data_IF_686557305013
#
_entry.id   IF_686557305013
#
_cell.length_a   1.000
_cell.length_b   1.000
_cell.length_c   1.000
_cell.angle_alpha   90.00
_cell.angle_beta   90.00
_cell.angle_gamma   90.00
#
_symmetry.space_group_name_H-M   'P 1'
#
loop_
_entity.id
_entity.type
_entity.pdbx_description
1 polymer ?
#
# COMPACT_ATOMS: atom_id res chain seq x y z
N UNK A 1 -16.78 54.68 -1.18
CA UNK A 1 -16.89 53.58 -0.49
C UNK A 1 -16.82 52.60 -0.56
N UNK A 2 -17.81 52.17 -1.24
CA UNK A 2 -18.25 50.54 -2.42
C UNK A 2 -16.73 50.73 -3.04
N UNK A 3 -16.39 51.21 -3.82
CA UNK A 3 -15.27 50.62 -4.73
C UNK A 3 -14.20 50.06 -4.12
N UNK A 4 -13.70 50.59 -2.69
CA UNK A 4 -12.65 50.20 -2.17
C UNK A 4 -12.76 48.94 -1.35
N UNK A 5 -14.05 48.50 -1.16
CA UNK A 5 -14.70 47.46 -0.61
C UNK A 5 -14.87 46.23 -1.79
N UNK A 6 -14.84 46.46 -3.00
CA UNK A 6 -14.76 45.47 -3.98
C UNK A 6 -13.40 45.19 -4.27
N UNK A 7 -12.70 46.28 -4.46
CA UNK A 7 -11.18 45.77 -4.04
C UNK A 7 -10.78 45.13 -2.98
N UNK A 8 -11.17 45.25 -1.61
CA UNK A 8 -10.52 44.15 -0.46
C UNK A 8 -11.39 43.01 -0.83
N UNK A 9 -12.46 42.69 -1.32
CA UNK A 9 -13.04 41.18 -1.40
C UNK A 9 -11.95 40.48 -2.58
N UNK A 10 -12.16 41.38 -3.77
CA UNK A 10 -11.15 40.44 -4.89
C UNK A 10 -9.69 40.14 -4.42
N UNK A 11 -9.02 40.73 -3.35
CA UNK A 11 -7.80 40.84 -2.86
C UNK A 11 -7.64 39.57 -1.88
N UNK A 12 -8.73 39.41 -1.16
CA UNK A 12 -8.90 38.08 -0.44
C UNK A 12 -9.22 37.01 -1.38
N UNK A 13 -10.20 37.22 -2.23
CA UNK A 13 -10.41 36.09 -3.15
C UNK A 13 -9.23 35.49 -3.68
N UNK A 14 -8.81 36.36 -4.13
CA UNK A 14 -7.25 35.90 -4.57
C UNK A 14 -6.50 34.99 -3.74
N UNK A 15 -6.11 35.70 -2.83
CA UNK A 15 -5.14 35.46 -1.48
C UNK A 15 -5.87 33.89 -0.75
N UNK A 16 -7.02 33.78 -0.72
CA UNK A 16 -7.10 32.50 -0.73
C UNK A 16 -6.69 31.24 -1.88
N UNK A 17 -7.54 32.04 -2.84
CA UNK A 17 -7.35 30.90 -4.47
C UNK A 17 -5.45 30.12 -3.79
N UNK A 18 -4.64 31.42 -4.30
CA UNK A 18 -2.92 31.13 -3.89
C UNK A 18 -2.87 30.45 -2.54
N UNK A 19 -3.56 30.70 -1.38
CA UNK A 19 -3.18 29.66 -0.36
C UNK A 19 -3.71 28.55 -0.73
N UNK A 20 -4.58 28.17 -0.97
CA UNK A 20 -5.23 26.80 -1.48
C UNK A 20 -4.32 26.22 -2.25
N UNK A 21 -3.77 26.49 -2.91
CA UNK A 21 -2.88 26.10 -4.35
C UNK A 21 -0.96 25.80 -3.96
N UNK A 22 -1.19 26.31 -2.61
CA UNK A 22 0.58 26.87 -2.21
C UNK A 22 0.28 24.87 -1.39
N UNK A 23 -0.79 24.45 -0.99
CA UNK A 23 -0.74 23.33 0.07
C UNK A 23 0.12 22.30 -0.48
N UNK A 24 1.14 22.10 -0.18
CA UNK A 24 2.26 20.90 -0.82
C UNK A 24 1.34 19.13 -0.89
N UNK A 25 0.88 18.94 -2.03
CA UNK A 25 0.58 17.32 -2.15
C UNK A 25 1.19 16.24 -1.83
N UNK A 26 1.18 16.02 -0.54
CA UNK A 26 2.53 14.88 0.19
C UNK A 26 1.82 13.86 -0.42
N UNK A 27 2.31 13.55 -1.24
CA UNK A 27 1.94 11.57 -1.68
C UNK A 27 2.22 10.87 -0.68
N UNK A 28 1.17 10.08 -0.14
CA UNK A 28 1.98 8.76 0.21
C UNK A 28 2.69 8.17 -0.22
N UNK A 29 3.52 7.08 -0.10
CA UNK A 29 4.85 6.39 -0.61
C UNK A 29 3.86 5.31 -1.03
N UNK A 30 4.20 5.02 -2.61
CA UNK A 30 3.76 4.50 -3.11
C UNK A 30 4.53 3.04 -3.02
N UNK A 31 6.02 2.96 -2.82
CA UNK A 31 6.89 2.23 -2.61
C UNK A 31 7.22 1.49 -1.70
N UNK A 32 8.11 0.58 -1.20
CA UNK A 32 8.56 -0.22 -0.24
C UNK A 32 10.04 -0.70 -0.09
N UNK A 33 10.91 -0.01 0.00
CA UNK A 33 12.30 -0.55 -0.48
C UNK A 33 12.92 -1.61 1.07
N UNK A 34 14.48 -2.08 0.60
CA UNK A 34 14.71 -2.88 0.90
C UNK A 34 15.13 -2.68 2.83
N UNK A 35 15.50 -1.59 3.15
CA UNK A 35 15.73 -0.84 4.39
C UNK A 35 14.22 -0.30 5.14
N UNK A 36 13.66 -0.29 4.14
CA UNK A 36 12.09 0.63 5.33
C UNK A 36 11.23 -0.93 5.73
N UNK A 37 10.87 -0.26 6.47
CA UNK A 37 9.59 -1.45 7.86
C UNK A 37 8.23 -0.57 7.12
N UNK A 38 7.20 -1.22 7.12
CA UNK A 38 5.69 -0.95 7.62
C UNK A 38 5.51 -1.37 8.74
N UNK A 39 5.09 -0.25 9.54
CA UNK A 39 4.54 -0.82 11.13
C UNK A 39 2.62 -0.78 10.65
N UNK A 40 1.99 -1.28 11.70
CA UNK A 40 0.59 -1.36 12.14
C UNK A 40 -0.09 -0.35 11.05
N UNK A 41 0.03 0.98 11.18
CA UNK A 41 -0.50 2.08 11.34
C UNK A 41 0.11 2.86 10.05
N UNK A 42 1.11 1.83 9.32
CA UNK A 42 1.38 2.30 7.92
C UNK A 42 1.04 1.99 7.06
N UNK A 43 0.93 2.90 6.15
CA UNK A 43 0.47 2.04 4.41
C UNK A 43 1.25 2.88 3.65
N UNK A 44 1.22 2.00 2.45
CA UNK A 44 2.01 2.54 0.94
C UNK A 44 0.38 3.07 0.11
N UNK A 45 0.40 3.68 -0.58
CA UNK A 45 -0.87 4.24 -1.33
C UNK A 45 -0.07 4.01 -2.77
N UNK A 46 -1.41 3.97 -4.03
CA UNK A 46 -0.92 3.98 -5.37
C UNK A 46 -1.00 5.84 -5.93
N UNK A 47 -0.18 5.72 -6.64
CA UNK A 47 0.14 7.08 -6.76
C UNK A 47 -1.11 8.25 -7.27
N UNK A 48 -2.31 7.73 -7.38
CA UNK A 48 -3.65 7.81 -8.11
C UNK A 48 -4.43 8.19 -6.79
N UNK A 49 -4.15 7.49 -5.63
CA UNK A 49 -4.97 7.16 -4.04
C UNK A 49 -5.95 6.15 -4.44
N UNK A 50 -6.16 4.99 -5.41
CA UNK A 50 -6.81 4.31 -5.59
C UNK A 50 -7.12 3.52 -4.82
N UNK A 51 -5.63 2.45 -4.47
CA UNK A 51 -5.71 1.73 -3.52
C UNK A 51 -4.45 1.57 -2.61
N UNK A 52 -4.59 0.99 -1.39
CA UNK A 52 -4.14 1.04 -0.10
C UNK A 52 -3.32 -0.06 0.08
N UNK A 53 -2.28 -0.45 0.57
CA UNK A 53 -1.72 -1.54 1.10
C UNK A 53 -1.17 -1.57 2.51
N UNK A 54 -1.19 -2.27 3.43
CA UNK A 54 -1.06 -1.95 4.81
C UNK A 54 -1.97 -2.80 5.55
N UNK A 55 -1.80 -3.08 7.16
CA UNK A 55 -2.33 -3.54 7.94
C UNK A 55 -3.58 -3.47 8.35
N UNK A 56 -4.95 -4.46 8.64
CA UNK A 56 -5.88 -4.67 8.74
C UNK A 56 -6.96 -5.55 9.96
N UNK A 57 -7.47 -4.93 10.51
CA UNK A 57 -8.46 -6.11 11.29
C UNK A 57 -9.98 -5.87 10.83
N UNK A 58 -10.43 -6.81 10.33
CA UNK A 58 -11.91 -6.61 9.94
C UNK A 58 -12.91 -6.22 10.96
N UNK A 59 -14.10 -5.90 10.74
CA UNK A 59 -15.04 -5.59 11.86
C UNK A 59 -15.58 -6.81 12.59
N UNK A 60 -15.21 -6.57 14.09
CA UNK A 60 -15.87 -7.36 14.81
C UNK A 60 -14.81 -8.74 15.19
N UNK A 61 -13.68 -8.61 14.64
CA UNK A 61 -12.81 -9.66 14.59
C UNK A 61 -11.09 -9.05 15.64
N UNK A 62 -10.76 -9.89 15.92
CA UNK A 62 -9.39 -9.49 16.55
C UNK A 62 -7.98 -10.36 15.75
N UNK A 63 -8.24 -11.05 14.65
CA UNK A 63 -7.11 -11.21 13.67
C UNK A 63 -7.18 -10.10 12.78
N UNK A 64 -5.82 -9.59 12.72
CA UNK A 64 -5.13 -8.68 11.44
C UNK A 64 -4.66 -9.67 10.88
N UNK A 65 -4.45 -8.38 9.67
CA UNK A 65 -3.83 -9.25 8.20
C UNK A 65 -3.20 -8.31 7.43
N UNK A 66 -2.53 -8.43 6.35
CA UNK A 66 -1.63 -7.29 5.66
C UNK A 66 -2.35 -7.42 4.27
N UNK A 67 -3.48 -6.08 3.63
CA UNK A 67 -3.98 -6.54 2.29
C UNK A 67 -3.71 -5.51 1.64
N UNK A 68 -4.44 -5.30 0.50
CA UNK A 68 -4.83 -4.28 -0.77
C UNK A 68 -6.17 -3.93 -0.25
N UNK A 69 -6.85 -2.67 -0.41
CA UNK A 69 -8.05 -2.57 -0.42
C UNK A 69 -8.43 -1.24 -1.40
N UNK A 70 -9.68 -0.61 -1.34
CA UNK A 70 -9.99 0.70 -2.47
C UNK A 70 -9.61 1.40 -1.37
N UNK A 71 -8.98 2.87 -1.61
CA UNK A 71 -8.60 3.86 -0.38
C UNK A 71 -10.09 4.96 -0.68
N UNK A 72 -10.80 5.12 -1.45
CA UNK A 72 -12.01 5.71 -1.62
C UNK A 72 -13.23 5.44 -1.58
N UNK A 73 -13.46 4.03 -1.45
CA UNK A 73 -14.66 3.35 -0.93
C UNK A 73 -14.58 2.81 0.55
N UNK A 74 -15.70 3.84 1.09
CA UNK A 74 -15.95 3.43 2.77
C UNK A 74 -16.06 2.47 3.28
N UNK A 75 -16.58 1.61 2.57
CA UNK A 75 -16.59 -0.03 3.12
C UNK A 75 -15.19 -0.44 3.14
N UNK A 76 -14.20 0.10 2.36
CA UNK A 76 -12.81 -0.80 2.45
C UNK A 76 -12.86 -1.90 1.91
N UNK A 77 -13.68 -2.34 0.56
CA UNK A 77 -13.29 -3.41 0.01
C UNK A 77 -11.64 -4.13 -0.05
N UNK A 78 -11.57 -4.95 0.71
CA UNK A 78 -10.59 -5.68 0.53
C UNK A 78 -10.27 -6.93 -0.61
N UNK A 79 -9.09 -6.51 -1.40
CA UNK A 79 -9.15 -7.13 -2.98
C UNK A 79 -8.12 -8.04 -3.12
N UNK A 80 -6.95 -8.28 -1.92
CA UNK A 80 -6.00 -9.17 -1.72
C UNK A 80 -5.51 -8.57 -0.18
N UNK A 81 -4.86 -10.40 0.49
CA UNK A 81 -4.85 -10.38 1.53
C UNK A 81 -3.88 -11.48 1.87
N UNK A 82 -2.49 -11.02 2.24
CA UNK A 82 -1.31 -11.96 2.19
C UNK A 82 -1.22 -13.11 3.35
N UNK A 83 -1.88 -12.78 4.47
CA UNK A 83 -1.57 -13.88 5.65
C UNK A 83 -3.47 -14.44 6.15
N UNK A 84 -3.43 -14.35 4.64
CA UNK A 84 -4.84 -15.25 4.94
C UNK A 84 -5.29 -16.40 5.45
N UNK A 85 -4.24 -17.73 5.70
CA UNK A 85 -4.27 -18.56 6.25
C UNK A 85 -3.68 -18.47 7.44
N UNK A 86 -2.77 -17.40 7.51
CA UNK A 86 -2.56 -17.58 9.54
C UNK A 86 -2.18 -15.96 9.76
N UNK A 87 -3.36 -15.70 10.35
CA UNK A 87 -4.15 -14.37 11.03
C UNK A 87 -2.89 -13.87 12.21
N UNK A 88 -2.99 -12.32 12.09
CA UNK A 88 -2.41 -11.92 13.39
C UNK A 88 -2.91 -12.20 14.58
N UNK A 89 -2.61 -12.01 15.77
CA UNK A 89 -3.35 -12.12 16.98
C UNK A 89 -2.68 -10.85 18.01
N UNK A 90 -2.02 -9.98 17.45
CA UNK A 90 -1.54 -8.50 17.52
C UNK A 90 -0.57 -7.90 16.47
N UNK A 91 -0.76 -6.40 17.06
CA UNK A 91 -0.90 -5.18 16.24
C UNK A 91 0.92 -5.35 16.44
N UNK A 92 1.48 -5.64 16.89
CA UNK A 92 3.41 -6.02 17.10
C UNK A 92 4.28 -6.36 16.47
N UNK A 93 3.91 -5.62 14.99
CA UNK A 93 4.09 -6.46 13.73
C UNK A 93 4.87 -5.94 12.66
N UNK A 94 5.62 -5.95 11.89
CA UNK A 94 6.17 -5.20 10.84
C UNK A 94 6.39 -6.29 9.21
N UNK A 95 5.65 -5.26 7.97
CA UNK A 95 6.04 -5.49 7.23
C UNK A 95 6.62 -5.31 6.35
N UNK A 96 7.81 -5.89 6.02
CA UNK A 96 9.51 -5.77 5.09
C UNK A 96 9.21 -6.69 3.97
N UNK A 97 10.54 -5.37 2.81
CA UNK A 97 11.16 -6.39 1.86
C UNK A 97 12.44 -6.66 1.99
N UNK A 98 12.73 -7.88 1.69
CA UNK A 98 14.02 -8.52 2.20
C UNK A 98 14.85 -8.43 0.61
N UNK A 99 15.98 -8.49 1.17
CA UNK A 99 17.34 -8.46 0.26
C UNK A 99 17.25 -9.17 -1.19
N UNK A 100 16.22 -10.31 -0.74
CA UNK A 100 15.90 -11.77 -1.79
C UNK A 100 14.60 -11.41 -2.41
N UNK A 101 13.93 -9.70 -2.35
CA UNK A 101 12.89 -9.90 -3.25
C UNK A 101 11.38 -10.57 -2.62
N UNK A 102 11.94 -10.90 -1.50
CA UNK A 102 10.84 -11.33 -0.15
C UNK A 102 9.81 -10.21 0.27
N UNK A 103 8.62 -10.17 0.26
CA UNK A 103 7.70 -9.67 1.18
C UNK A 103 7.58 -10.44 2.79
N UNK A 104 7.55 -10.03 3.62
CA UNK A 104 7.53 -10.63 4.81
C UNK A 104 7.03 -9.99 6.02
N UNK A 105 6.13 -10.47 6.70
CA UNK A 105 5.69 -10.12 7.86
C UNK A 105 6.36 -11.06 8.94
N UNK A 106 6.98 -9.96 10.30
CA UNK A 106 7.56 -10.46 11.22
C UNK A 106 7.31 -10.02 12.55
N UNK A 107 6.92 -10.73 13.50
CA UNK A 107 7.18 -9.96 15.33
C UNK A 107 7.93 -8.75 15.01
N UNK A 108 6.98 -7.66 15.52
CA UNK A 108 8.82 -6.18 15.85
C UNK A 108 9.52 -6.82 17.00
N UNK A 109 9.29 -7.54 17.76
CA UNK A 109 10.33 -7.58 18.98
C UNK A 109 11.52 -8.80 19.12
N UNK A 110 10.55 -9.78 18.43
CA UNK A 110 11.43 -11.05 18.29
C UNK A 110 12.36 -11.42 17.24
N UNK A 111 11.32 -10.67 15.69
CA UNK A 111 11.93 -10.85 14.47
C UNK A 111 11.47 -12.06 13.67
N UNK A 112 10.22 -13.02 14.79
CA UNK A 112 9.98 -14.35 13.65
C UNK A 112 9.03 -13.82 12.93
N UNK A 113 9.69 -14.77 11.82
CA UNK A 113 8.61 -14.76 10.52
C UNK A 113 7.50 -15.11 10.59
N UNK A 114 6.15 -14.64 10.81
CA UNK A 114 4.90 -15.27 10.53
C UNK A 114 4.34 -15.85 9.42
N UNK A 115 4.89 -14.68 8.02
CA UNK A 115 4.58 -14.95 6.92
C UNK A 115 5.39 -14.55 5.90
N UNK A 116 5.74 -15.20 4.68
CA UNK A 116 6.44 -14.97 3.50
C UNK A 116 5.92 -15.12 2.43
N UNK A 117 6.39 -14.45 1.39
CA UNK A 117 5.69 -14.71 -0.11
C UNK A 117 6.53 -15.46 -0.46
N UNK A 118 5.84 -15.73 -1.69
CA UNK A 118 6.49 -17.48 -2.58
C UNK A 118 7.33 -16.21 -3.49
N UNK A 119 9.14 -16.73 -3.69
CA UNK A 119 9.35 -16.52 -4.43
C UNK A 119 9.08 -16.65 -5.80
N UNK A 120 8.62 -16.25 -6.61
CA UNK A 120 8.29 -16.39 -8.46
C UNK A 120 9.30 -16.29 -9.31
N UNK A 121 10.19 -15.88 -8.78
CA UNK A 121 11.09 -15.47 -9.76
C UNK A 121 12.51 -16.05 -10.09
N UNK A 122 12.86 -16.88 -11.29
CA UNK A 122 14.66 -17.29 -11.11
C UNK A 122 15.36 -16.68 -11.45
N UNK A 123 14.99 -15.41 -11.38
CA UNK A 123 16.14 -13.78 -11.93
C UNK A 123 16.82 -13.60 -11.01
N UNK A 124 17.91 -13.21 -10.93
CA UNK A 124 18.85 -12.46 -10.20
C UNK A 124 18.11 -11.48 -9.40
N UNK A 125 18.29 -11.29 -8.31
CA UNK A 125 17.93 -10.22 -7.43
C UNK A 125 18.84 -9.12 -6.91
N UNK A 126 18.44 -7.77 -7.74
CA UNK A 126 19.25 -7.30 -7.57
C UNK A 126 18.77 -5.55 -6.37
N UNK A 127 18.96 -5.08 -6.01
CA UNK A 127 18.05 -4.16 -4.97
C UNK A 127 16.54 -4.03 -5.52
N UNK A 128 16.02 -4.98 -4.62
CA UNK A 128 14.20 -5.35 -5.11
C UNK A 128 13.78 -3.88 -4.43
N UNK A 129 12.80 -3.51 -4.82
CA UNK A 129 11.56 -2.11 -4.73
C UNK A 129 9.97 -3.23 -5.20
N UNK A 130 9.92 -2.80 -3.86
CA UNK A 130 7.94 -3.36 -3.94
C UNK A 130 6.89 -1.76 -4.30
N UNK A 131 6.47 -1.69 -5.30
CA UNK A 131 5.38 -0.93 -5.32
C UNK A 131 3.91 -0.78 -5.63
N UNK A 132 3.52 -0.44 -5.04
CA UNK A 132 1.74 -0.75 -5.12
C UNK A 132 1.26 0.23 -6.70
N UNK A 133 0.23 -0.07 -7.70
CA UNK A 133 0.36 0.28 -8.62
C UNK A 133 -1.36 0.72 -8.79
N UNK A 134 -1.78 1.55 -9.04
CA UNK A 134 -3.20 2.17 -9.80
C UNK A 134 -3.83 1.21 -10.17
N UNK A 135 -3.42 0.21 -10.59
CA UNK A 135 -4.12 -0.66 -10.97
C UNK A 135 -4.70 -1.69 -9.86
N UNK A 136 -4.00 -1.62 -8.30
CA UNK A 136 -4.42 -2.46 -7.52
C UNK A 136 -3.63 -3.58 -7.02
N UNK A 137 -1.97 -4.05 -8.50
CA UNK A 137 -1.59 -4.55 -8.00
C UNK A 137 0.09 -4.37 -7.33
N UNK A 138 0.53 -4.96 -6.37
CA UNK A 138 1.65 -4.88 -5.86
C UNK A 138 2.94 -5.96 -6.34
N UNK A 139 3.63 -5.05 -7.10
CA UNK A 139 5.31 -5.80 -7.74
C UNK A 139 6.55 -5.64 -6.86
N UNK A 140 6.98 -6.41 -7.47
CA UNK A 140 8.80 -6.28 -6.62
C UNK A 140 9.21 -6.51 -8.17
N UNK A 141 10.31 -5.17 -8.07
CA UNK A 141 10.78 -5.23 -9.17
C UNK A 141 12.55 -4.90 -8.83
N UNK A 142 13.94 -5.06 -9.73
CA UNK A 142 14.82 -4.57 -9.39
C UNK A 142 14.94 -3.50 -9.60
N UNK A 143 15.68 -2.19 -8.89
CA UNK A 143 15.92 -1.16 -9.37
C UNK A 143 16.31 -0.50 -10.97
N UNK A 144 17.26 -1.48 -11.00
CA UNK A 144 18.18 -0.50 -11.67
C UNK A 144 18.11 -1.22 -12.88
N UNK A 145 17.29 -2.69 -13.51
CA UNK A 145 17.06 -2.61 -14.65
C UNK A 145 15.53 -2.62 -14.97
N UNK A 146 14.57 -2.28 -14.14
CA UNK A 146 13.25 -2.81 -13.66
C UNK A 146 12.64 -4.11 -13.56
N UNK A 147 13.37 -5.21 -14.22
CA UNK A 147 12.76 -6.77 -13.97
C UNK A 147 12.45 -6.44 -13.02
N UNK A 148 10.92 -7.27 -13.76
CA UNK A 148 10.03 -7.42 -12.64
C UNK A 148 10.52 -9.33 -12.02
N UNK A 149 10.15 -9.36 -10.74
CA UNK A 149 10.73 -10.48 -9.81
C UNK A 149 9.19 -10.74 -9.61
N UNK A 150 8.56 -10.55 -8.91
CA UNK A 150 6.77 -10.93 -8.84
C UNK A 150 5.47 -9.98 -8.70
N UNK A 151 4.66 -10.05 -9.09
CA UNK A 151 3.04 -9.51 -8.54
C UNK A 151 2.23 -10.14 -7.90
N UNK A 152 1.76 -9.25 -7.17
CA UNK A 152 0.71 -10.09 -6.29
C UNK A 152 -0.75 -9.30 -7.14
N UNK A 153 -1.74 -9.78 -7.44
CA UNK A 153 -2.52 -9.30 -8.02
C UNK A 153 -3.83 -9.37 -7.56
N UNK A 154 -4.98 -8.74 -7.73
CA UNK A 154 -6.28 -8.36 -7.43
C UNK A 154 -7.09 -9.60 -7.61
N UNK A 155 -7.38 -10.39 -6.42
CA UNK A 155 -8.62 -11.89 -6.47
C UNK A 155 -9.40 -11.24 -6.53
N UNK A 156 -10.25 -11.32 -7.56
CA UNK A 156 -11.46 -10.93 -7.44
C UNK A 156 -12.48 -12.35 -7.75
N UNK A 157 -13.39 -12.20 -6.85
CA UNK A 157 -14.45 -12.98 -6.67
C UNK A 157 -15.29 -13.56 -7.79
N UNK A 158 -14.42 -14.41 -8.50
CA UNK A 158 -15.25 -14.97 -9.92
C UNK A 158 -16.50 -15.89 -9.16
N UNK A 159 -17.29 -15.96 -9.17
CA UNK A 159 -18.58 -17.00 -8.90
C UNK A 159 -18.03 -18.44 -8.13
N UNK A 160 -18.31 -18.32 -6.88
CA UNK A 160 -18.47 -19.48 -5.90
C UNK A 160 -17.91 -20.98 -6.17
N UNK A 161 -16.68 -21.02 -6.84
CA UNK A 161 -16.11 -22.30 -7.32
C UNK A 161 -14.36 -22.12 -7.71
N UNK A 162 -14.15 -22.81 -6.72
CA UNK A 162 -12.36 -22.91 -6.56
C UNK A 162 -11.34 -21.28 -6.81
N UNK A 163 -10.80 -21.67 -5.86
CA UNK A 163 -9.88 -20.12 -5.48
C UNK A 163 -8.77 -20.52 -6.75
N UNK A 164 -8.56 -19.82 -7.90
CA UNK A 164 -7.33 -19.36 -8.80
C UNK A 164 -6.93 -18.27 -8.94
N UNK A 165 -6.40 -17.65 -7.43
CA UNK A 165 -5.10 -16.61 -7.84
C UNK A 165 -3.85 -17.20 -8.45
N UNK A 166 -3.82 -17.06 -9.85
CA UNK A 166 -2.90 -17.41 -10.26
C UNK A 166 -2.03 -15.91 -10.33
N UNK A 167 -1.14 -16.23 -8.96
CA UNK A 167 0.17 -15.78 -8.63
C UNK A 167 1.33 -17.05 -9.81
N UNK A 168 1.44 -16.54 -10.80
CA UNK A 168 2.49 -17.17 -11.38
C UNK A 168 3.55 -16.11 -12.01
#
# INVERSE_FOLDING_TARGET
>A
MEERRMTNTMLIFVFLVVLYASIPRTHAADTISTNQILRYNETITSPQETFELGFFSPPNSKNHYVGIWYKKISTGTVVWVANRNTPLTHTSVELTLTLHGVLVIREATTGNVIWSSAISSTKSVFNPIGQLLDTGNFVIYNEGDKTMLVQFCLCMKENNTNHTCHSR
#
